data_IF_277086907880
#
_entry.id   IF_277086907880
#
_cell.length_a   1.000
_cell.length_b   1.000
_cell.length_c   1.000
_cell.angle_alpha   90.00
_cell.angle_beta   90.00
_cell.angle_gamma   90.00
#
_symmetry.space_group_name_H-M   'P 1'
#
loop_
_entity.id
_entity.type
_entity.pdbx_description
1 polymer ?
#
# COMPACT_ATOMS: atom_id res chain seq x y z
N UNK A 1 -10.53 2.69 -9.87
CA UNK A 1 -11.98 1.97 -9.65
C UNK A 1 -12.26 2.25 -8.45
N UNK A 2 -13.77 2.20 -8.31
CA UNK A 2 -14.64 3.09 -7.36
C UNK A 2 -13.50 2.70 -5.08
N UNK A 3 -13.42 1.37 -5.31
CA UNK A 3 -12.05 1.04 -4.25
C UNK A 3 -11.10 2.34 -3.96
N UNK A 4 -10.05 2.41 -5.17
CA UNK A 4 -9.42 2.71 -4.64
C UNK A 4 -9.62 4.73 -4.78
N UNK A 5 -10.64 5.29 -5.19
CA UNK A 5 -10.90 6.24 -4.34
C UNK A 5 -11.63 6.25 -3.39
N UNK A 6 -11.72 5.60 -2.36
CA UNK A 6 -12.59 5.27 -1.20
C UNK A 6 -11.06 5.28 -0.26
N UNK A 7 -10.53 4.12 -0.87
CA UNK A 7 -8.87 4.24 0.27
C UNK A 7 -8.34 5.55 -0.26
N UNK A 8 -8.06 6.20 -0.84
CA UNK A 8 -7.70 7.45 -1.41
C UNK A 8 -8.17 8.44 -0.43
N UNK A 9 -9.45 9.08 -0.73
CA UNK A 9 -10.29 10.07 0.47
C UNK A 9 -9.96 9.47 1.75
N UNK A 10 -10.06 8.24 2.36
CA UNK A 10 -9.73 8.06 3.91
C UNK A 10 -8.71 8.00 4.18
N UNK A 11 -7.52 7.61 3.39
CA UNK A 11 -6.28 8.12 3.77
C UNK A 11 -5.84 9.56 3.75
N UNK A 12 -6.07 10.22 2.84
CA UNK A 12 -5.27 11.57 2.38
C UNK A 12 -6.20 12.21 2.58
N UNK A 13 -7.26 12.37 3.03
CA UNK A 13 -8.74 13.38 3.38
C UNK A 13 -8.79 13.05 4.75
N UNK A 14 -9.62 12.17 5.21
CA UNK A 14 -10.71 12.06 6.45
C UNK A 14 -9.41 12.03 7.70
N UNK A 15 -8.55 11.15 6.96
CA UNK A 15 -7.65 10.86 8.67
C UNK A 15 -6.53 11.68 8.29
N UNK A 16 -6.48 12.68 7.61
CA UNK A 16 -5.44 13.78 7.77
C UNK A 16 -6.15 14.75 8.62
N UNK A 17 -7.25 14.92 8.26
CA UNK A 17 -8.07 16.27 8.54
C UNK A 17 -8.95 16.33 9.62
N UNK A 18 -9.03 15.09 10.01
CA UNK A 18 -10.62 14.75 10.95
C UNK A 18 -10.25 15.84 12.73
N UNK A 19 -8.68 15.97 12.69
CA UNK A 19 -8.69 16.49 14.07
C UNK A 19 -7.51 17.71 13.99
N UNK A 20 -7.39 18.15 12.73
CA UNK A 20 -6.93 19.54 11.95
C UNK A 20 -7.71 20.57 11.59
N UNK A 21 -8.19 19.96 10.80
CA UNK A 21 -9.21 21.14 9.66
C UNK A 21 -10.59 19.99 9.23
N UNK A 22 -11.42 19.90 10.41
CA UNK A 22 -13.22 19.36 10.30
C UNK A 22 -13.76 20.18 9.50
N UNK A 23 -13.80 21.32 8.62
CA UNK A 23 -14.16 22.18 8.03
C UNK A 23 -13.81 22.00 6.70
N UNK A 24 -13.17 21.19 6.41
CA UNK A 24 -12.49 20.43 5.01
C UNK A 24 -13.05 19.36 4.42
N UNK A 25 -14.14 18.48 5.69
CA UNK A 25 -14.58 17.12 5.44
C UNK A 25 -16.05 17.69 5.31
N UNK A 26 -16.73 18.51 5.26
CA UNK A 26 -18.12 19.40 5.32
C UNK A 26 -18.59 19.06 3.48
N UNK A 27 -17.89 19.44 3.09
CA UNK A 27 -17.78 19.14 1.42
C UNK A 27 -16.99 17.84 0.70
N UNK A 28 -17.15 17.30 -0.23
CA UNK A 28 -16.52 16.45 -1.26
C UNK A 28 -15.67 17.35 -1.67
N UNK A 29 -14.34 16.97 -1.77
CA UNK A 29 -13.51 17.57 -2.98
C UNK A 29 -14.10 18.35 -3.89
N UNK A 30 -13.61 19.74 -4.79
CA UNK A 30 -14.02 20.19 -5.72
C UNK A 30 -13.91 19.45 -7.14
N UNK A 31 -12.75 18.11 -7.12
CA UNK A 31 -12.84 17.41 -8.34
C UNK A 31 -14.12 16.11 -8.26
N UNK A 32 -14.45 16.00 -7.28
CA UNK A 32 -15.50 15.16 -7.47
C UNK A 32 -16.97 15.19 -6.93
N UNK A 33 -17.04 16.54 -6.12
CA UNK A 33 -18.40 17.48 -5.63
C UNK A 33 -19.62 17.45 -6.95
N UNK A 34 -18.92 17.26 -8.28
CA UNK A 34 -20.24 17.69 -9.02
C UNK A 34 -21.22 16.22 -9.26
N UNK A 35 -20.76 14.93 -8.91
CA UNK A 35 -20.82 13.51 -8.92
C UNK A 35 -21.39 13.18 -7.34
N UNK A 36 -20.88 13.62 -6.05
CA UNK A 36 -21.25 13.54 -5.02
C UNK A 36 -22.54 13.95 -4.44
N UNK A 37 -23.54 12.88 -4.42
CA UNK A 37 -24.64 14.14 -3.29
C UNK A 37 -23.74 14.17 -2.37
N UNK A 38 -24.19 15.80 -1.97
CA UNK A 38 -23.88 16.31 -0.04
C UNK A 38 -24.44 15.27 0.85
N UNK A 39 -25.75 14.51 0.71
CA UNK A 39 -26.03 13.09 1.96
C UNK A 39 -25.16 12.01 1.89
N UNK A 40 -24.74 11.92 0.96
CA UNK A 40 -23.99 10.46 0.67
C UNK A 40 -22.75 10.68 1.29
N UNK A 41 -21.96 12.01 0.75
CA UNK A 41 -20.51 12.66 1.06
C UNK A 41 -20.98 12.37 3.05
N UNK A 42 -22.00 13.11 3.37
CA UNK A 42 -22.00 13.29 5.12
C UNK A 42 -22.35 11.68 5.60
N UNK A 43 -22.58 10.96 5.11
CA UNK A 43 -23.09 9.47 5.53
C UNK A 43 -21.64 8.55 5.12
N UNK A 44 -20.89 8.97 4.52
CA UNK A 44 -19.17 8.53 4.27
C UNK A 44 -18.90 9.12 5.21
N UNK A 45 -18.20 10.16 5.62
CA UNK A 45 -17.29 10.96 6.56
C UNK A 45 -17.79 10.66 8.16
N UNK A 46 -19.20 10.01 8.05
CA UNK A 46 -19.58 9.96 9.90
C UNK A 46 -19.71 8.34 9.69
N UNK A 47 -19.58 7.43 8.63
CA UNK A 47 -19.18 6.00 8.75
C UNK A 47 -17.92 5.74 8.59
N UNK A 48 -16.61 6.53 8.38
CA UNK A 48 -15.64 6.38 8.56
C UNK A 48 -14.71 7.12 9.83
N UNK A 49 -15.72 7.91 10.20
CA UNK A 49 -14.74 8.57 11.48
C UNK A 49 -15.50 7.83 12.85
N UNK A 50 -17.05 6.77 12.53
CA UNK A 50 -17.20 6.34 13.35
C UNK A 50 -16.31 5.13 14.19
N UNK A 51 -16.33 4.73 15.66
CA UNK A 51 -15.27 4.12 16.04
C UNK A 51 -15.12 3.17 15.95
N UNK A 52 -16.44 2.22 15.68
CA UNK A 52 -16.72 0.79 15.00
C UNK A 52 -15.72 0.90 13.88
N UNK A 53 -15.69 1.74 12.83
CA UNK A 53 -14.74 1.23 11.75
C UNK A 53 -13.35 1.60 12.00
N UNK A 54 -13.08 2.65 12.75
CA UNK A 54 -11.39 2.37 13.81
C UNK A 54 -11.32 1.58 14.15
N UNK A 55 -12.10 0.69 15.30
CA UNK A 55 -11.66 -0.78 15.47
C UNK A 55 -11.57 -1.58 14.39
N UNK A 56 -12.58 -1.66 13.56
CA UNK A 56 -12.01 -3.23 12.29
C UNK A 56 -11.19 -2.80 11.50
N UNK A 57 -10.83 -1.08 11.23
CA UNK A 57 -9.24 -0.96 10.05
C UNK A 57 -8.41 -1.53 11.11
N UNK A 58 -7.87 -1.16 12.50
CA UNK A 58 -6.96 -1.73 12.92
C UNK A 58 -6.88 -3.23 13.20
N UNK A 59 -8.01 -3.42 13.34
CA UNK A 59 -7.83 -5.51 13.80
C UNK A 59 -7.65 -5.74 12.21
N UNK A 60 -8.21 -5.02 10.99
CA UNK A 60 -7.30 -5.59 9.70
C UNK A 60 -5.92 -5.28 8.96
N UNK A 61 -5.80 -3.75 9.56
CA UNK A 61 -4.37 -3.48 9.06
C UNK A 61 -3.24 -4.44 10.43
N UNK A 62 -3.83 -5.15 11.57
CA UNK A 62 -2.80 -5.75 12.04
C UNK A 62 -2.26 -7.44 11.41
N UNK A 63 -4.24 -7.55 10.58
CA UNK A 63 -4.02 -8.90 10.07
C UNK A 63 -2.91 -9.09 9.12
N UNK A 64 -2.96 -7.87 8.29
CA UNK A 64 -2.06 -7.50 7.18
C UNK A 64 -0.31 -7.46 7.39
N UNK A 65 -0.28 -6.98 8.67
CA UNK A 65 1.08 -7.09 9.07
C UNK A 65 1.87 -7.98 9.69
N UNK A 66 0.36 -9.38 9.67
CA UNK A 66 1.33 -10.44 10.52
C UNK A 66 1.30 -11.50 9.04
N UNK A 67 1.26 -11.18 7.74
CA UNK A 67 1.37 -11.96 6.82
C UNK A 67 3.09 -12.29 6.23
N UNK A 68 3.26 -13.14 6.96
CA UNK A 68 4.63 -13.88 7.19
C UNK A 68 5.25 -14.02 5.50
N UNK A 69 4.54 -13.40 4.67
CA UNK A 69 4.83 -13.96 3.04
C UNK A 69 4.54 -12.86 2.05
N UNK A 70 4.68 -11.55 2.21
CA UNK A 70 3.76 -10.08 1.77
C UNK A 70 4.38 -10.53 0.24
N UNK A 71 3.73 -10.59 -0.71
CA UNK A 71 4.11 -10.53 -1.99
C UNK A 71 4.60 -9.15 -2.42
N UNK A 72 6.38 -9.32 -2.87
CA UNK A 72 7.13 -8.23 -3.25
C UNK A 72 7.44 -8.07 -4.47
N UNK A 73 7.56 -8.69 -5.62
CA UNK A 73 7.56 -9.28 -6.54
C UNK A 73 6.74 -8.23 -7.73
N UNK A 74 7.28 -7.52 -8.64
CA UNK A 74 6.11 -7.14 -9.63
C UNK A 74 5.42 -8.12 -10.56
N UNK A 75 4.52 -7.89 -11.19
CA UNK A 75 3.59 -8.48 -12.20
C UNK A 75 4.30 -9.29 -13.50
N UNK A 76 5.59 -8.41 -13.27
CA UNK A 76 6.20 -9.46 -14.28
C UNK A 76 7.82 -10.19 -13.84
N UNK A 77 7.58 -10.50 -12.54
CA UNK A 77 8.25 -11.79 -11.87
C UNK A 77 10.24 -11.69 -12.39
N UNK A 78 10.64 -12.39 -11.99
CA UNK A 78 11.70 -12.46 -12.38
C UNK A 78 12.52 -12.29 -13.65
N UNK A 79 11.51 -12.58 -14.91
CA UNK A 79 11.95 -12.17 -15.66
C UNK A 79 12.64 -10.70 -15.99
N UNK A 80 11.63 -9.71 -15.57
CA UNK A 80 11.80 -8.48 -15.81
C UNK A 80 13.05 -7.73 -14.55
N UNK A 81 13.38 -8.96 -13.41
CA UNK A 81 14.03 -8.59 -12.59
C UNK A 81 15.19 -8.71 -13.69
N UNK A 82 15.49 -9.67 -13.88
CA UNK A 82 16.27 -10.63 -14.63
C UNK A 82 17.05 -9.28 -15.61
N UNK A 83 16.34 -9.04 -16.67
CA UNK A 83 16.41 -7.75 -17.77
C UNK A 83 16.40 -6.38 -17.02
N UNK A 84 16.02 -6.32 -16.28
CA UNK A 84 16.58 -4.95 -15.44
C UNK A 84 18.34 -5.29 -15.11
N UNK A 85 18.61 -5.89 -14.14
CA UNK A 85 19.67 -6.36 -13.72
C UNK A 85 20.86 -6.88 -15.30
N UNK A 86 20.54 -7.24 -16.30
CA UNK A 86 20.97 -7.33 -17.70
C UNK A 86 21.47 -5.89 -17.65
N UNK A 87 20.28 -5.05 -18.07
CA UNK A 87 20.33 -3.30 -18.60
C UNK A 87 21.53 -2.91 -17.61
N UNK A 88 21.09 -2.89 -16.68
CA UNK A 88 21.77 -1.79 -15.34
C UNK A 88 23.07 -2.06 -15.21
N UNK A 89 23.40 -3.37 -15.00
CA UNK A 89 24.82 -3.67 -14.41
C UNK A 89 25.37 -4.94 -15.35
N UNK A 90 24.92 -5.03 -16.98
CA UNK A 90 25.69 -5.73 -18.10
C UNK A 90 25.50 -7.20 -17.72
N UNK A 91 24.59 -7.55 -16.55
CA UNK A 91 25.40 -9.38 -15.97
C UNK A 91 24.15 -10.15 -16.20
N UNK A 92 24.39 -11.38 -17.41
CA UNK A 92 23.70 -12.13 -17.66
C UNK A 92 24.14 -13.39 -17.12
N UNK A 93 22.47 -14.23 -17.03
CA UNK A 93 23.22 -15.66 -16.46
C UNK A 93 23.12 -15.39 -14.67
N UNK A 94 22.80 -14.66 -14.45
CA UNK A 94 22.75 -14.16 -12.56
C UNK A 94 22.12 -15.53 -12.02
N UNK A 95 22.79 -16.01 -11.03
CA UNK A 95 22.52 -17.03 -10.14
C UNK A 95 20.77 -16.47 -9.60
N UNK A 96 20.41 -18.32 -9.63
CA UNK A 96 18.98 -18.27 -9.37
C UNK A 96 18.62 -17.72 -7.91
N UNK A 97 19.65 -17.96 -7.06
CA UNK A 97 19.80 -17.43 -5.16
C UNK A 97 19.76 -15.97 -5.12
N UNK A 98 21.03 -15.09 -6.16
CA UNK A 98 21.27 -14.12 -6.43
C UNK A 98 20.05 -13.10 -6.83
N UNK A 99 19.12 -13.56 -7.63
CA UNK A 99 17.88 -13.36 -8.36
C UNK A 99 16.48 -13.27 -7.39
N UNK A 100 16.68 -14.50 -6.47
CA UNK A 100 15.84 -14.38 -5.43
C UNK A 100 16.00 -13.70 -4.08
N UNK A 101 17.02 -13.59 -3.79
CA UNK A 101 17.40 -12.20 -2.83
C UNK A 101 17.11 -11.00 -3.38
N UNK A 102 17.49 -10.41 -4.28
CA UNK A 102 16.92 -9.13 -5.07
C UNK A 102 15.62 -9.34 -5.25
N UNK A 103 15.00 -9.86 -5.64
CA UNK A 103 13.38 -9.52 -5.65
C UNK A 103 12.60 -9.92 -4.58
N UNK A 104 13.42 -10.20 -3.08
CA UNK A 104 12.96 -10.48 -1.91
C UNK A 104 13.41 -8.65 -1.37
N UNK A 105 14.01 -7.74 -1.92
CA UNK A 105 14.34 -6.56 -1.62
C UNK A 105 13.02 -5.31 -1.80
N UNK A 106 12.20 -4.75 -0.45
CA UNK A 106 11.23 -4.29 -1.00
C UNK A 106 11.86 -2.65 -1.93
N UNK A 107 10.99 -2.10 -2.26
CA UNK A 107 11.22 -1.03 -3.16
C UNK A 107 11.70 0.08 -2.08
N UNK A 108 11.80 0.13 -0.80
CA UNK A 108 12.68 1.12 0.68
C UNK A 108 13.82 1.01 0.61
N UNK A 109 14.05 -0.16 -0.02
CA UNK A 109 15.64 -0.41 0.09
C UNK A 109 15.32 -1.53 1.51
N UNK A 110 16.92 -2.76 1.22
CA UNK A 110 16.86 -3.81 2.33
C UNK A 110 16.13 -4.87 2.17
N UNK A 111 16.22 -5.53 3.25
CA UNK A 111 15.63 -6.80 3.63
C UNK A 111 14.77 -6.29 5.15
N UNK A 112 13.85 -7.24 5.08
CA UNK A 112 12.80 -7.13 6.62
C UNK A 112 13.68 -8.64 7.14
N UNK A 113 14.03 -7.87 8.31
CA UNK A 113 14.29 -9.43 9.72
C UNK A 113 14.05 -10.41 9.30
N UNK A 114 13.06 -10.77 9.26
CA UNK A 114 12.83 -12.42 8.81
C UNK A 114 13.20 -12.89 7.63
N UNK A 115 13.35 -12.14 6.49
CA UNK A 115 14.40 -12.44 5.26
C UNK A 115 15.45 -12.48 5.06
N UNK A 116 16.24 -11.40 6.01
CA UNK A 116 17.74 -11.54 6.56
C UNK A 116 17.97 -12.88 6.94
N UNK A 117 17.19 -13.16 7.72
CA UNK A 117 17.73 -14.55 8.30
C UNK A 117 17.97 -16.01 7.30
N UNK A 118 16.90 -15.48 5.85
CA UNK A 118 16.66 -16.73 5.10
C UNK A 118 17.98 -15.92 4.01
N UNK A 119 17.97 -15.39 3.89
CA UNK A 119 19.61 -14.71 2.56
C UNK A 119 21.22 -15.05 2.91
N UNK A 120 20.96 -15.01 4.96
CA UNK A 120 22.40 -15.06 5.52
C UNK A 120 22.98 -16.60 5.04
N UNK A 121 21.46 -17.05 5.00
CA UNK A 121 21.62 -18.88 4.94
C UNK A 121 22.06 -19.78 3.52
N UNK A 122 22.22 -18.52 2.69
CA UNK A 122 22.10 -19.28 1.02
C UNK A 122 23.36 -18.47 0.62
#
# INVERSE_FOLDING_TARGET
MWRDFKSRITTELIYEYRHTCPKLLEHPPVSYAPWIEPKVWDEFVKKIVCVKWEEARKVQQGRAMQNKYPHRMSRLGYARLEAKIEKDEGRYGINRSELWSRGCVPKKGGHTEKIKVIVDRI
#
